data_IF_851245135225
#
_entry.id   IF_851245135225
#
_cell.length_a   1.000
_cell.length_b   1.000
_cell.length_c   1.000
_cell.angle_alpha   90.00
_cell.angle_beta   90.00
_cell.angle_gamma   90.00
#
_symmetry.space_group_name_H-M   'P 1'
#
loop_
_entity.id
_entity.type
_entity.pdbx_description
1 polymer ?
#
# COMPACT_ATOMS: atom_id res chain seq x y z
N UNK A 1 -12.73 -32.64 -8.49
CA UNK A 1 -12.87 -31.28 -8.50
C UNK A 1 -13.22 -30.70 -6.89
N UNK A 2 -12.40 -30.45 -5.95
CA UNK A 2 -11.94 -29.94 -4.68
C UNK A 2 -13.52 -29.00 -4.39
N UNK A 3 -14.07 -29.43 -3.50
CA UNK A 3 -15.21 -28.89 -2.68
C UNK A 3 -15.07 -27.59 -2.46
N UNK A 4 -15.70 -26.41 -2.91
CA UNK A 4 -15.63 -24.80 -2.60
C UNK A 4 -14.94 -24.75 -0.62
N UNK A 5 -15.39 -25.43 -0.16
CA UNK A 5 -14.89 -25.48 1.17
C UNK A 5 -13.25 -25.92 0.85
N UNK A 6 -12.66 -26.52 0.28
CA UNK A 6 -11.45 -27.33 0.64
C UNK A 6 -10.59 -26.09 -0.41
N UNK A 7 -11.28 -25.45 -1.33
CA UNK A 7 -10.22 -24.19 -1.49
C UNK A 7 -9.83 -22.80 -0.33
N UNK A 8 -10.66 -22.67 0.13
CA UNK A 8 -10.54 -21.64 1.27
C UNK A 8 -9.76 -22.25 2.37
N UNK A 9 -9.55 -23.32 2.64
CA UNK A 9 -8.72 -23.74 3.43
C UNK A 9 -7.22 -23.57 2.87
N UNK A 10 -6.72 -23.30 1.99
CA UNK A 10 -4.73 -22.66 1.63
C UNK A 10 -4.56 -21.49 1.29
N UNK A 11 -5.79 -20.91 1.24
CA UNK A 11 -5.59 -18.96 1.66
C UNK A 11 -4.83 -18.45 2.42
N UNK A 12 -3.51 -17.90 2.41
CA UNK A 12 -2.97 -17.40 3.43
C UNK A 12 -3.24 -16.37 3.59
N UNK A 13 -3.09 -14.98 4.92
CA UNK A 13 -3.50 -13.63 4.72
C UNK A 13 -1.82 -13.12 5.13
N UNK A 14 -1.88 -12.12 4.86
CA UNK A 14 -0.78 -11.15 5.01
C UNK A 14 -0.72 -9.91 4.79
N UNK A 15 0.31 -9.24 5.87
CA UNK A 15 0.49 -7.66 6.24
C UNK A 15 2.07 -7.04 5.14
N UNK A 16 1.69 -6.51 4.11
CA UNK A 16 2.93 -6.17 3.71
C UNK A 16 3.51 -5.39 5.00
N UNK A 17 5.33 -5.13 4.96
CA UNK A 17 5.60 -4.25 5.55
C UNK A 17 6.83 -3.42 4.36
N UNK A 18 5.22 -2.37 4.42
CA UNK A 18 5.83 -1.72 3.12
C UNK A 18 5.73 -0.33 3.57
N UNK A 19 6.80 0.99 3.43
CA UNK A 19 7.61 1.73 4.20
C UNK A 19 6.73 2.75 3.70
N UNK A 20 5.42 3.16 2.75
CA UNK A 20 4.79 3.90 2.36
C UNK A 20 3.89 3.55 3.02
N UNK A 21 3.40 2.76 3.83
CA UNK A 21 2.27 2.53 4.47
C UNK A 21 1.79 3.39 6.31
N UNK A 22 0.50 3.88 6.14
CA UNK A 22 0.80 4.92 6.88
C UNK A 22 0.47 4.16 8.57
N UNK A 23 0.36 3.28 8.19
CA UNK A 23 0.51 1.82 9.93
C UNK A 23 1.79 1.57 10.13
N UNK A 24 2.37 1.00 9.07
CA UNK A 24 3.81 1.20 9.15
C UNK A 24 4.84 2.22 9.82
N UNK A 25 4.39 3.67 8.94
CA UNK A 25 4.74 4.41 9.42
C UNK A 25 4.56 4.76 11.53
N UNK A 26 3.32 5.13 11.32
CA UNK A 26 3.11 5.02 12.93
C UNK A 26 3.41 3.92 13.59
N UNK A 27 3.73 2.95 13.70
CA UNK A 27 4.59 1.60 14.38
C UNK A 27 6.15 1.91 14.13
N UNK A 28 6.67 2.78 13.46
CA UNK A 28 7.77 3.13 13.27
C UNK A 28 8.32 4.27 14.67
N UNK A 29 7.34 4.80 14.35
CA UNK A 29 7.88 6.17 15.15
C UNK A 29 7.58 5.92 16.55
N UNK A 30 6.39 5.41 16.67
CA UNK A 30 5.95 4.53 18.41
C UNK A 30 7.33 3.82 18.65
N UNK A 31 7.86 3.38 18.08
CA UNK A 31 9.07 2.25 18.49
C UNK A 31 10.27 3.09 18.95
N UNK A 32 10.48 4.03 17.49
CA UNK A 32 11.81 5.26 18.43
C UNK A 32 11.67 6.00 19.27
N UNK A 33 10.06 6.57 19.29
CA UNK A 33 9.57 7.37 20.51
C UNK A 33 9.13 5.97 22.05
N UNK A 34 9.50 4.90 22.01
CA UNK A 34 9.39 3.96 22.91
C UNK A 34 7.86 3.82 23.49
N UNK A 35 6.76 4.25 22.95
CA UNK A 35 5.42 4.52 22.69
C UNK A 35 5.22 2.90 23.26
N UNK A 36 4.43 2.93 24.26
CA UNK A 36 3.55 1.92 24.11
C UNK A 36 2.59 1.29 22.95
N UNK A 37 2.10 -0.29 22.98
CA UNK A 37 1.99 -0.43 21.20
C UNK A 37 0.78 -1.58 21.64
N UNK A 38 0.02 -1.20 20.97
CA UNK A 38 -1.54 -2.62 21.28
C UNK A 38 -2.32 -2.68 20.04
N UNK A 39 -2.05 -3.94 19.52
CA UNK A 39 -3.02 -4.58 18.16
C UNK A 39 -4.31 -4.95 18.80
N UNK A 40 -5.31 -4.29 18.40
CA UNK A 40 -6.43 -4.67 18.97
C UNK A 40 -7.42 -5.04 17.97
N UNK A 41 -6.84 -5.36 16.71
CA UNK A 41 -8.31 -6.01 15.42
C UNK A 41 -8.29 -7.91 16.31
N UNK A 42 -9.23 -8.33 15.56
CA UNK A 42 -9.46 -9.34 15.66
C UNK A 42 -8.73 -10.30 14.93
N UNK A 43 -7.86 -11.42 15.54
CA UNK A 43 -7.16 -12.15 14.80
C UNK A 43 -8.23 -13.24 13.99
N UNK A 44 -8.06 -13.64 12.78
CA UNK A 44 -9.01 -14.70 12.36
C UNK A 44 -8.02 -15.67 11.58
N UNK A 45 -8.39 -16.77 11.57
CA UNK A 45 -7.93 -17.90 10.53
C UNK A 45 -7.91 -17.52 9.08
N UNK A 46 -9.19 -17.07 8.55
CA UNK A 46 -9.92 -16.91 7.04
C UNK A 46 -9.61 -15.68 7.46
N UNK A 47 -9.44 -14.59 6.39
CA UNK A 47 -9.40 -12.82 6.60
C UNK A 47 -10.12 -12.57 5.82
N UNK A 48 -11.69 -12.12 5.51
CA UNK A 48 -12.07 -11.75 4.98
C UNK A 48 -11.85 -9.91 4.21
N UNK A 49 -11.12 -10.06 3.49
CA UNK A 49 -11.22 -8.18 3.20
C UNK A 49 -12.14 -7.54 3.01
N UNK A 50 -12.64 -6.48 2.95
CA UNK A 50 -13.92 -5.78 2.66
C UNK A 50 -13.43 -4.42 1.60
N UNK A 51 -13.89 -4.05 0.49
CA UNK A 51 -13.99 -3.70 -0.61
C UNK A 51 -14.97 -2.42 -0.01
N UNK A 52 -13.75 -1.02 -0.18
CA UNK A 52 -14.45 0.24 -0.62
C UNK A 52 -14.02 1.03 -1.31
N UNK A 53 -14.85 1.76 -2.30
CA UNK A 53 -13.72 2.68 -3.07
C UNK A 53 -13.91 4.01 -2.05
N UNK A 54 -12.91 4.46 -2.09
CA UNK A 54 -12.46 5.61 -1.84
C UNK A 54 -12.10 6.47 -2.34
N UNK A 55 -12.57 7.80 -2.81
CA UNK A 55 -11.86 8.96 -3.49
C UNK A 55 -10.40 9.08 -3.60
N UNK A 56 -9.61 9.71 -4.69
CA UNK A 56 -8.22 9.43 -4.53
C UNK A 56 -7.35 10.11 -3.19
N UNK A 57 -6.57 9.29 -2.73
CA UNK A 57 -6.17 9.57 -1.10
C UNK A 57 -5.13 10.83 -1.26
N UNK A 58 -4.23 11.10 -2.84
CA UNK A 58 -3.98 12.38 -3.75
C UNK A 58 -4.66 13.56 -2.94
N UNK A 59 -5.64 14.04 -3.14
CA UNK A 59 -6.23 14.86 -2.41
C UNK A 59 -6.07 15.42 -1.13
N UNK A 60 -5.68 14.54 -0.32
CA UNK A 60 -4.64 14.88 0.76
C UNK A 60 -3.80 15.83 1.16
N UNK A 61 -2.91 15.71 -0.04
CA UNK A 61 -1.87 16.92 -0.77
C UNK A 61 -2.61 18.41 -0.76
N UNK A 62 -3.72 18.82 -0.68
CA UNK A 62 -4.47 20.14 -0.89
C UNK A 62 -5.94 20.46 -0.15
N UNK A 63 -6.02 18.99 0.53
CA UNK A 63 -7.26 19.06 1.43
C UNK A 63 -6.89 18.61 2.54
N UNK A 64 -7.58 19.28 3.87
CA UNK A 64 -7.11 18.42 5.11
C UNK A 64 -8.22 17.38 5.25
N UNK A 65 -7.19 16.62 6.26
CA UNK A 65 -7.57 15.49 6.77
C UNK A 65 -8.95 14.90 7.05
N UNK A 66 -9.14 16.01 8.05
CA UNK A 66 -10.71 16.30 8.58
C UNK A 66 -11.39 16.54 7.56
N UNK A 67 -11.57 17.14 6.87
CA UNK A 67 -12.25 17.65 5.72
C UNK A 67 -12.47 16.74 4.66
N UNK A 68 -11.10 15.82 4.25
CA UNK A 68 -11.64 14.55 2.94
C UNK A 68 -12.25 13.71 4.37
N UNK A 69 -11.91 13.44 5.25
CA UNK A 69 -12.63 12.53 6.42
C UNK A 69 -14.19 12.76 6.22
N UNK A 70 -14.63 14.40 6.41
CA UNK A 70 -15.92 14.87 6.62
C UNK A 70 -16.91 14.32 5.21
N UNK A 71 -16.09 14.50 4.45
CA UNK A 71 -16.64 14.29 3.32
C UNK A 71 -16.95 12.73 2.60
N UNK A 72 -16.10 11.71 2.97
CA UNK A 72 -15.81 10.85 2.56
C UNK A 72 -16.52 9.31 3.70
N UNK A 73 -16.86 9.85 5.28
CA UNK A 73 -17.52 8.93 5.77
C UNK A 73 -18.76 8.62 5.69
N UNK A 74 -19.68 9.92 5.39
CA UNK A 74 -21.60 9.87 5.23
C UNK A 74 -21.46 8.72 4.22
N UNK A 75 -20.61 8.47 3.13
CA UNK A 75 -20.96 7.31 1.77
C UNK A 75 -20.21 6.33 2.12
N UNK A 76 -20.08 5.61 3.70
CA UNK A 76 -19.07 4.61 3.74
C UNK A 76 -20.58 3.72 3.87
N UNK A 77 -20.81 2.91 3.49
CA UNK A 77 -21.97 1.49 3.36
C UNK A 77 -21.76 0.69 4.75
N UNK A 78 -22.69 0.03 5.18
CA UNK A 78 -22.91 -1.00 6.26
C UNK A 78 -21.81 -2.18 6.06
N UNK A 79 -21.53 -2.21 6.93
CA UNK A 79 -20.27 -3.81 7.15
C UNK A 79 -21.28 -5.04 7.01
N UNK A 80 -21.13 -5.55 6.01
CA UNK A 80 -21.44 -7.17 6.10
C UNK A 80 -21.23 -7.26 7.76
N UNK A 81 -22.86 -8.57 7.75
CA UNK A 81 -22.66 -9.67 9.30
C UNK A 81 -21.51 -10.27 9.12
N UNK A 82 -21.03 -11.19 10.45
CA UNK A 82 -20.11 -11.91 10.23
C UNK A 82 -18.68 -11.12 10.14
N UNK A 83 -17.51 -12.01 10.32
CA UNK A 83 -16.08 -11.72 10.38
C UNK A 83 -15.91 -9.69 10.38
N UNK A 84 -15.98 -9.29 9.06
CA UNK A 84 -15.78 -7.56 9.34
C UNK A 84 -17.04 -6.98 10.42
N UNK A 85 -18.14 -7.36 10.80
CA UNK A 85 -18.47 -6.50 11.83
C UNK A 85 -18.07 -7.12 13.30
N UNK A 86 -17.93 -8.54 13.92
CA UNK A 86 -17.24 -8.94 14.57
C UNK A 86 -15.53 -8.25 14.87
N UNK A 87 -14.74 -8.09 13.68
CA UNK A 87 -13.48 -7.39 14.13
C UNK A 87 -14.03 -5.84 14.84
N UNK A 88 -14.97 -5.51 13.84
CA UNK A 88 -14.87 -4.25 14.05
C UNK A 88 -15.32 -3.59 15.88
N UNK A 89 -16.63 -4.65 16.27
CA UNK A 89 -16.91 -4.92 17.56
C UNK A 89 -16.16 -5.00 18.61
N UNK A 90 -15.05 -6.09 18.41
CA UNK A 90 -13.87 -6.78 18.98
C UNK A 90 -12.93 -5.34 19.31
N UNK A 91 -12.05 -4.68 18.42
CA UNK A 91 -11.81 -3.48 18.08
C UNK A 91 -12.19 -2.22 19.12
N UNK A 92 -13.44 -2.39 19.21
CA UNK A 92 -14.39 -1.09 20.23
C UNK A 92 -14.22 -2.05 21.84
N UNK A 93 -14.30 -3.20 21.86
CA UNK A 93 -14.36 -3.63 23.37
C UNK A 93 -12.57 -3.23 23.78
N UNK A 94 -11.64 -4.01 22.86
CA UNK A 94 -10.37 -3.65 23.31
C UNK A 94 -9.89 -2.17 23.52
N UNK A 95 -10.18 -1.79 22.99
CA UNK A 95 -10.64 0.38 22.97
C UNK A 95 -10.58 0.28 24.31
N UNK A 96 -11.69 0.68 24.65
CA UNK A 96 -12.47 0.54 26.06
C UNK A 96 -11.59 0.29 27.24
N UNK A 97 -11.08 -1.23 27.16
CA UNK A 97 -10.34 -1.80 27.67
C UNK A 97 -9.14 -1.43 27.97
N UNK A 98 -8.71 -0.58 27.30
CA UNK A 98 -6.94 0.29 26.99
C UNK A 98 -7.76 1.43 27.74
N UNK A 99 -8.39 2.51 27.19
CA UNK A 99 -8.74 3.67 28.29
C UNK A 99 -8.89 3.59 29.55
N UNK A 100 -9.41 2.43 29.88
CA UNK A 100 -9.50 2.03 31.55
C UNK A 100 -7.77 1.76 32.11
N UNK A 101 -6.72 1.47 31.28
CA UNK A 101 -5.39 1.71 31.29
C UNK A 101 -4.27 2.82 31.04
N UNK A 102 -4.93 3.83 30.36
CA UNK A 102 -4.44 5.31 29.68
C UNK A 102 -4.87 6.40 29.81
N UNK A 103 -4.38 7.18 29.83
CA UNK A 103 -5.11 8.69 29.78
C UNK A 103 -5.52 9.11 28.35
N UNK A 104 -4.02 8.62 27.39
CA UNK A 104 -4.43 9.09 26.23
C UNK A 104 -4.00 7.79 24.97
N UNK A 105 -5.15 8.03 24.12
CA UNK A 105 -4.45 6.96 22.96
C UNK A 105 -4.54 7.10 21.59
N UNK A 106 -3.70 7.31 21.31
CA UNK A 106 -4.28 7.36 20.04
C UNK A 106 -3.90 6.48 18.92
N UNK A 107 -5.67 6.17 18.36
CA UNK A 107 -6.08 5.56 17.45
C UNK A 107 -6.17 4.83 16.12
N UNK A 108 -5.52 4.44 15.42
CA UNK A 108 -5.05 4.35 13.84
C UNK A 108 -5.20 2.94 13.66
N UNK A 109 -6.63 3.41 12.58
CA UNK A 109 -7.77 2.21 12.17
C UNK A 109 -8.20 2.57 10.52
N UNK A 110 -8.76 1.37 9.45
CA UNK A 110 -9.09 2.30 8.59
C UNK A 110 -10.28 2.95 8.76
N UNK A 111 -10.29 4.11 7.52
CA UNK A 111 -11.65 5.13 7.21
C UNK A 111 -12.92 4.08 7.05
N UNK A 112 -12.90 2.73 6.59
CA UNK A 112 -13.94 2.38 6.27
C UNK A 112 -14.61 1.56 7.58
N UNK A 113 -13.18 1.41 8.58
CA UNK A 113 -14.51 0.72 9.71
C UNK A 113 -14.60 1.75 10.78
N UNK A 114 -13.93 2.97 10.72
CA UNK A 114 -14.37 4.23 11.76
C UNK A 114 -15.61 4.28 12.51
N UNK A 115 -16.54 4.57 11.39
CA UNK A 115 -17.86 4.58 11.97
C UNK A 115 -18.36 3.60 12.55
N UNK A 116 -18.52 2.29 12.25
CA UNK A 116 -18.79 0.92 12.55
C UNK A 116 -18.03 0.94 14.02
N UNK A 117 -16.79 1.40 14.18
CA UNK A 117 -15.75 1.39 15.69
C UNK A 117 -16.68 2.12 16.73
N UNK A 118 -16.85 3.51 15.63
CA UNK A 118 -17.57 4.36 16.75
C UNK A 118 -18.57 4.17 17.36
N UNK A 119 -19.38 3.70 16.21
CA UNK A 119 -20.87 3.21 16.95
C UNK A 119 -20.72 1.83 17.79
N UNK A 120 -20.51 0.66 17.88
CA UNK A 120 -19.94 -0.33 18.88
C UNK A 120 -19.53 0.46 19.87
N UNK A 121 -18.25 1.33 19.74
CA UNK A 121 -17.63 1.81 21.10
C UNK A 121 -18.90 2.50 21.97
N UNK A 122 -19.23 3.52 21.31
CA UNK A 122 -20.77 4.16 21.73
C UNK A 122 -21.85 3.50 22.35
N UNK A 123 -22.70 2.49 21.52
CA UNK A 123 -23.66 1.34 21.92
C UNK A 123 -23.22 0.53 23.27
N UNK A 124 -21.78 0.18 23.33
CA UNK A 124 -21.42 -0.50 24.31
C UNK A 124 -21.70 -1.92 23.57
N UNK A 125 -21.65 -2.52 22.07
CA UNK A 125 -22.30 -3.44 21.53
C UNK A 125 -20.68 -4.60 22.56
N UNK A 126 -21.51 -5.86 22.88
CA UNK A 126 -20.59 -7.05 23.26
C UNK A 126 -20.28 -7.48 22.11
N UNK A 127 -18.93 -8.04 22.64
CA UNK A 127 -17.91 -9.13 20.97
C UNK A 127 -19.16 -10.40 21.07
N UNK A 128 -19.52 -10.79 20.09
CA UNK A 128 -19.60 -11.76 19.32
C UNK A 128 -18.51 -13.51 19.63
N UNK A 129 -17.73 -13.26 19.60
CA UNK A 129 -16.09 -13.86 19.58
C UNK A 129 -15.14 -13.36 20.72
N UNK A 130 -14.90 -14.66 21.56
CA UNK A 130 -14.35 -14.44 22.73
C UNK A 130 -13.36 -14.51 22.49
N UNK A 131 -12.89 -15.44 21.32
CA UNK A 131 -11.08 -15.53 21.47
C UNK A 131 -10.28 -14.87 20.13
N UNK A 132 -9.08 -15.14 19.83
CA UNK A 132 -8.27 -14.51 18.67
C UNK A 132 -8.32 -16.22 18.17
N UNK A 133 -8.45 -16.42 17.07
CA UNK A 133 -7.54 -17.78 16.41
C UNK A 133 -6.20 -17.08 15.32
N UNK A 134 -5.60 -17.90 16.43
CA UNK A 134 -4.24 -17.42 15.86
C UNK A 134 -3.48 -18.21 15.26
N UNK A 135 -2.98 -18.40 13.88
CA UNK A 135 -2.53 -19.40 12.92
C UNK A 135 -0.62 -19.07 13.40
N UNK A 136 0.29 -19.88 12.93
CA UNK A 136 1.73 -19.85 12.91
C UNK A 136 1.87 -18.54 11.95
N UNK A 137 2.71 -17.73 12.12
CA UNK A 137 2.82 -16.47 11.58
C UNK A 137 4.50 -16.40 11.29
N UNK A 138 4.90 -16.63 9.62
CA UNK A 138 6.48 -16.39 9.04
C UNK A 138 6.78 -14.77 8.38
N UNK A 139 7.63 -15.12 8.78
CA UNK A 139 8.35 -13.45 7.84
C UNK A 139 9.07 -14.03 6.63
N UNK A 140 8.55 -13.15 5.31
CA UNK A 140 9.40 -13.65 4.63
C UNK A 140 9.91 -12.60 3.75
N UNK A 141 11.04 -12.61 3.60
CA UNK A 141 11.80 -11.22 2.45
C UNK A 141 10.80 -11.40 1.18
N UNK A 142 10.87 -10.51 0.35
CA UNK A 142 9.70 -10.54 -1.27
C UNK A 142 10.95 -10.12 -2.37
N UNK A 143 10.90 -10.99 -2.84
CA UNK A 143 11.98 -11.45 -4.56
C UNK A 143 11.83 -9.60 -4.92
N UNK A 144 13.06 -8.85 -5.38
CA UNK A 144 12.92 -7.27 -5.51
C UNK A 144 12.28 -7.71 -7.01
N UNK A 145 12.16 -8.64 -7.91
CA UNK A 145 12.04 -8.39 -9.03
C UNK A 145 10.57 -8.22 -9.01
N UNK A 146 9.40 -8.73 -7.55
CA UNK A 146 8.22 -8.74 -7.72
C UNK A 146 7.78 -8.00 -7.00
N UNK A 147 8.21 -7.25 -6.27
CA UNK A 147 8.05 -5.94 -5.37
C UNK A 147 6.82 -5.10 -5.67
N UNK A 148 6.77 -5.03 -6.95
CA UNK A 148 5.46 -4.27 -7.64
C UNK A 148 4.02 -4.68 -7.33
N UNK A 149 4.40 -6.27 -6.86
CA UNK A 149 2.80 -6.80 -6.70
C UNK A 149 2.63 -6.54 -4.95
N UNK A 150 3.76 -6.17 -4.22
CA UNK A 150 3.30 -5.81 -2.64
C UNK A 150 3.13 -4.41 -2.55
N UNK A 151 4.15 -3.73 -3.37
CA UNK A 151 3.90 -2.22 -2.42
C UNK A 151 2.94 -1.51 -2.99
N UNK A 152 2.68 -0.30 -2.39
CA UNK A 152 1.04 0.67 -2.76
C UNK A 152 1.75 1.56 -3.77
N UNK A 153 3.24 1.74 -3.63
CA UNK A 153 3.74 3.00 -4.70
C UNK A 153 4.78 2.10 -5.49
N UNK A 154 5.11 2.88 -6.31
CA UNK A 154 6.66 1.88 -7.36
C UNK A 154 7.54 1.75 -6.71
N UNK A 155 8.00 0.46 -7.12
CA UNK A 155 9.64 0.38 -6.14
C UNK A 155 10.98 1.52 -6.57
N UNK A 156 10.77 1.84 -7.23
CA UNK A 156 11.48 3.25 -7.23
C UNK A 156 11.28 4.20 -7.08
N UNK A 157 10.17 4.32 -6.88
CA UNK A 157 9.68 5.35 -5.69
C UNK A 157 9.97 5.41 -4.53
N UNK A 158 9.14 4.21 -3.81
CA UNK A 158 9.43 3.47 -2.53
C UNK A 158 11.35 3.54 -2.21
N UNK A 159 11.87 2.95 -3.01
CA UNK A 159 13.56 3.22 -2.77
C UNK A 159 13.99 4.75 -2.59
N UNK A 160 13.37 5.67 -3.47
CA UNK A 160 13.61 7.31 -3.30
C UNK A 160 13.18 7.57 -1.55
N UNK A 161 11.92 7.83 -1.34
CA UNK A 161 11.76 7.41 -0.23
C UNK A 161 12.65 6.77 0.97
N UNK A 162 12.87 5.83 1.18
CA UNK A 162 13.46 4.84 1.71
C UNK A 162 15.21 5.57 2.02
N UNK A 163 15.61 5.84 0.50
CA UNK A 163 16.53 6.41 0.93
C UNK A 163 16.70 7.69 1.60
N UNK A 164 15.82 8.86 1.22
CA UNK A 164 15.94 10.32 1.38
C UNK A 164 15.38 10.18 2.74
N UNK A 165 14.63 9.14 3.48
CA UNK A 165 14.29 9.26 5.00
C UNK A 165 15.46 8.83 5.74
N UNK A 166 16.51 7.93 5.29
CA UNK A 166 18.01 7.10 5.72
C UNK A 166 18.97 8.72 5.86
N UNK A 167 18.94 9.31 4.72
CA UNK A 167 20.00 10.64 4.57
C UNK A 167 19.43 11.47 5.57
N UNK A 168 18.12 12.13 5.34
CA UNK A 168 17.98 12.91 6.86
C UNK A 168 17.38 12.67 7.95
N UNK A 169 17.05 11.33 8.34
CA UNK A 169 16.71 10.97 9.64
C UNK A 169 15.31 11.85 10.11
N UNK A 170 14.63 11.98 9.13
CA UNK A 170 13.67 12.92 9.15
C UNK A 170 12.63 12.50 8.31
N UNK A 171 11.02 11.89 8.88
CA UNK A 171 10.16 12.19 7.67
C UNK A 171 9.70 13.43 7.20
N UNK A 172 9.16 14.04 8.18
CA UNK A 172 8.50 15.12 8.03
C UNK A 172 8.97 16.16 6.87
N UNK A 173 9.74 16.59 6.51
CA UNK A 173 10.71 17.44 5.68
C UNK A 173 10.78 16.61 4.16
N UNK A 174 10.10 15.07 4.05
CA UNK A 174 10.56 14.48 2.65
C UNK A 174 9.66 15.41 1.82
N UNK A 175 10.01 15.84 0.37
CA UNK A 175 9.69 16.04 -0.64
C UNK A 175 9.78 15.43 -1.61
N UNK A 176 9.66 14.41 -2.53
CA UNK A 176 10.11 13.79 -3.51
C UNK A 176 8.80 13.87 -4.64
N UNK A 177 9.44 14.84 -5.67
CA UNK A 177 9.08 14.21 -7.27
C UNK A 177 9.02 12.83 -7.77
N UNK A 178 8.31 11.73 -7.23
CA UNK A 178 9.00 10.44 -7.41
C UNK A 178 8.70 9.96 -9.09
N UNK A 179 7.37 10.89 -9.58
CA UNK A 179 7.85 10.31 -11.13
C UNK A 179 8.22 11.30 -12.00
N UNK A 180 8.63 12.51 -11.36
CA UNK A 180 10.07 13.14 -11.90
C UNK A 180 11.37 12.78 -11.94
N UNK A 181 11.66 12.11 -10.83
CA UNK A 181 12.95 11.56 -10.82
C UNK A 181 13.04 10.16 -11.35
N UNK A 182 12.70 9.53 -11.03
CA UNK A 182 12.23 8.62 -12.26
C UNK A 182 12.19 8.09 -13.49
N UNK A 183 11.48 9.54 -14.02
CA UNK A 183 11.68 9.45 -15.44
C UNK A 183 13.04 10.47 -16.20
N UNK A 184 13.93 11.10 -15.22
CA UNK A 184 15.24 11.38 -15.16
C UNK A 184 16.10 10.34 -15.48
N UNK A 185 16.01 9.31 -14.30
CA UNK A 185 16.45 8.07 -13.90
C UNK A 185 16.50 7.42 -15.62
N UNK A 186 14.96 7.06 -16.18
CA UNK A 186 15.09 6.66 -17.25
C UNK A 186 15.83 7.18 -18.32
N UNK A 187 15.40 8.67 -18.88
CA UNK A 187 16.42 9.05 -19.51
C UNK A 187 17.81 9.01 -19.56
N UNK A 188 18.39 9.02 -18.49
CA UNK A 188 19.97 8.89 -18.07
C UNK A 188 20.28 7.64 -18.39
N UNK A 189 19.46 6.52 -18.39
CA UNK A 189 20.03 5.13 -18.42
C UNK A 189 19.53 4.44 -19.89
N UNK A 190 18.75 5.01 -20.74
CA UNK A 190 18.11 4.98 -22.26
C UNK A 190 19.31 5.30 -22.54
N UNK A 191 19.58 6.87 -22.22
CA UNK A 191 20.78 7.86 -22.95
C UNK A 191 22.27 6.89 -22.78
N UNK A 192 22.65 6.10 -22.09
CA UNK A 192 23.86 5.69 -21.27
C UNK A 192 24.13 4.60 -22.19
N UNK A 193 22.95 3.22 -22.54
CA UNK A 193 22.87 2.42 -23.40
C UNK A 193 22.75 2.53 -24.97
N UNK A 194 22.16 3.19 -25.13
CA UNK A 194 21.73 3.28 -26.55
C UNK A 194 22.92 4.38 -27.34
N UNK A 195 23.57 5.35 -26.51
CA UNK A 195 24.68 6.12 -26.82
C UNK A 195 23.55 7.04 -28.26
N UNK A 196 24.39 7.13 -29.54
CA UNK A 196 24.29 7.48 -30.56
C UNK A 196 22.98 7.13 -31.49
N UNK A 197 22.00 6.33 -30.73
CA UNK A 197 20.87 5.33 -31.23
C UNK A 197 19.75 5.97 -30.40
N UNK A 198 19.96 6.54 -29.30
CA UNK A 198 19.31 7.34 -28.29
C UNK A 198 18.33 8.26 -28.80
N UNK A 199 17.17 8.41 -29.22
CA UNK A 199 16.39 9.62 -29.27
C UNK A 199 16.61 10.66 -28.24
N UNK A 200 16.75 11.97 -28.56
CA UNK A 200 17.59 13.01 -27.65
C UNK A 200 15.78 13.50 -27.14
N UNK A 201 15.80 13.53 -25.67
CA UNK A 201 14.99 13.83 -24.50
C UNK A 201 15.11 14.99 -24.36
N UNK A 202 14.59 16.20 -24.85
CA UNK A 202 14.79 17.43 -24.61
C UNK A 202 13.55 17.73 -23.52
N UNK A 203 14.19 19.14 -22.62
CA UNK A 203 13.61 19.45 -21.58
C UNK A 203 12.07 19.83 -22.28
N UNK A 204 11.54 20.36 -23.29
CA UNK A 204 10.20 20.59 -23.94
C UNK A 204 9.71 19.50 -24.27
N UNK A 205 10.30 18.02 -24.74
CA UNK A 205 9.35 17.16 -25.15
C UNK A 205 9.66 16.33 -23.68
N UNK A 206 10.12 16.28 -22.02
CA UNK A 206 9.75 16.10 -20.75
C UNK A 206 8.31 16.87 -20.72
N UNK A 207 8.19 18.38 -20.65
CA UNK A 207 7.42 19.08 -20.33
C UNK A 207 6.02 18.84 -21.13
N UNK A 208 5.69 18.33 -22.57
CA UNK A 208 5.04 17.11 -23.48
C UNK A 208 3.80 16.16 -22.66
N UNK A 209 5.33 15.39 -22.07
CA UNK A 209 4.86 14.17 -21.49
C UNK A 209 4.23 14.06 -20.58
N UNK A 210 4.63 15.48 -19.41
CA UNK A 210 3.87 15.57 -18.33
C UNK A 210 2.44 15.97 -18.69
N UNK A 211 2.54 16.85 -19.51
CA UNK A 211 1.18 17.23 -20.30
C UNK A 211 0.28 15.95 -20.51
N UNK A 212 1.00 15.38 -21.29
CA UNK A 212 0.08 14.13 -21.38
C UNK A 212 -0.33 13.16 -20.98
N UNK A 213 0.59 12.71 -19.69
CA UNK A 213 0.49 11.92 -18.61
C UNK A 213 -0.87 12.61 -17.59
N UNK A 214 -0.84 13.79 -17.86
CA UNK A 214 -1.89 14.68 -16.78
C UNK A 214 -3.27 14.49 -17.04
N UNK A 215 -3.06 14.49 -18.84
CA UNK A 215 -4.62 14.72 -19.29
C UNK A 215 -4.95 13.01 -19.75
N UNK A 216 -3.92 12.41 -19.62
CA UNK A 216 -4.74 10.84 -19.70
C UNK A 216 -5.29 10.68 -18.03
N UNK A 217 -4.71 11.09 -16.66
CA UNK A 217 -4.73 10.47 -15.39
C UNK A 217 -6.61 11.88 -15.58
N UNK A 218 -6.48 12.53 -15.70
CA UNK A 218 -7.61 13.78 -15.79
C UNK A 218 -8.83 12.84 -16.22
N UNK A 219 -8.53 12.23 -17.24
CA UNK A 219 -9.78 11.16 -18.17
C UNK A 219 -10.31 9.92 -17.33
N UNK A 220 -9.85 9.47 -16.74
CA UNK A 220 -9.72 8.99 -15.97
C UNK A 220 -10.07 8.66 -14.25
N UNK A 221 -10.26 9.85 -14.26
CA UNK A 221 -10.31 10.58 -12.67
C UNK A 221 -9.78 10.03 -11.51
N UNK A 222 -8.07 10.72 -12.76
CA UNK A 222 -7.48 10.34 -11.12
C UNK A 222 -6.89 11.47 -11.15
N UNK A 223 -6.39 11.73 -10.02
CA UNK A 223 -4.89 12.93 -9.45
C UNK A 223 -3.46 12.50 -9.46
N UNK A 224 -3.45 11.17 -9.37
CA UNK A 224 -2.06 10.57 -9.50
C UNK A 224 -2.40 9.66 -10.98
N UNK A 225 -1.03 9.52 -11.89
CA UNK A 225 -1.12 8.24 -13.52
C UNK A 225 -1.13 7.78 -12.88
N UNK A 226 -1.16 5.97 -13.15
CA UNK A 226 -0.72 4.68 -12.65
C UNK A 226 -0.03 4.79 -13.48
N UNK A 227 0.83 3.52 -13.54
CA UNK A 227 2.19 2.69 -14.04
C UNK A 227 1.86 2.43 -16.00
N UNK A 228 0.69 2.22 -16.21
CA UNK A 228 -0.18 2.24 -17.54
C UNK A 228 -0.25 3.49 -18.04
N UNK A 229 -0.36 4.61 -17.47
CA UNK A 229 -0.56 6.24 -18.02
C UNK A 229 0.88 6.56 -18.48
N UNK A 230 1.96 6.56 -17.47
CA UNK A 230 3.54 6.06 -17.50
C UNK A 230 3.60 5.75 -18.82
N UNK A 231 3.42 4.40 -19.17
CA UNK A 231 4.36 3.46 -20.37
C UNK A 231 3.72 4.21 -21.21
N UNK A 232 2.13 4.55 -21.47
CA UNK A 232 1.39 4.45 -22.58
C UNK A 232 1.57 6.20 -23.44
N UNK A 233 2.54 7.00 -22.05
CA UNK A 233 2.63 8.19 -22.97
C UNK A 233 3.72 8.48 -22.66
N UNK A 234 4.88 7.48 -22.63
CA UNK A 234 6.06 7.41 -22.80
C UNK A 234 6.41 6.88 -24.19
N UNK A 235 5.40 5.61 -24.60
CA UNK A 235 5.33 5.06 -26.08
C UNK A 235 4.43 6.19 -27.17
N UNK A 236 3.97 7.05 -26.30
CA UNK A 236 3.32 7.71 -27.60
C UNK A 236 4.44 9.07 -27.93
N UNK A 237 5.11 9.66 -26.41
CA UNK A 237 6.41 10.86 -27.16
C UNK A 237 7.25 10.68 -27.79
N UNK A 238 7.57 9.79 -26.39
CA UNK A 238 9.32 9.15 -27.12
C UNK A 238 9.36 7.54 -27.25
N UNK A 239 8.40 6.66 -27.64
CA UNK A 239 8.66 5.71 -28.21
C UNK A 239 8.95 4.33 -27.91
N UNK A 240 8.68 3.18 -28.11
CA UNK A 240 8.57 1.85 -27.68
C UNK A 240 9.51 1.59 -26.97
N UNK A 241 10.69 1.74 -27.29
CA UNK A 241 12.23 1.26 -26.22
C UNK A 241 12.61 2.24 -25.24
N UNK A 242 11.73 4.06 -25.54
CA UNK A 242 12.13 4.51 -23.88
C UNK A 242 10.62 4.02 -22.86
N UNK A 243 9.74 3.93 -23.03
CA UNK A 243 8.77 3.24 -22.27
C UNK A 243 9.06 1.57 -21.73
N UNK A 244 10.15 0.98 -22.63
CA UNK A 244 10.65 -0.20 -21.79
C UNK A 244 11.48 0.11 -20.73
N UNK A 245 12.50 1.28 -21.21
CA UNK A 245 13.62 1.75 -20.11
C UNK A 245 12.32 2.35 -18.97
N UNK A 246 11.66 3.29 -19.14
CA UNK A 246 10.68 3.64 -17.99
C UNK A 246 10.12 2.32 -17.16
N UNK A 247 9.45 1.26 -18.13
CA UNK A 247 9.20 -0.18 -17.23
C UNK A 247 9.66 -0.68 -16.39
N UNK A 248 11.23 -0.62 -16.66
CA UNK A 248 12.10 -1.30 -15.89
C UNK A 248 12.98 -0.70 -14.91
N UNK A 249 12.94 0.70 -14.96
CA UNK A 249 13.21 1.86 -13.95
C UNK A 249 11.40 1.60 -13.10
N UNK A 250 10.79 1.79 -13.07
CA UNK A 250 9.95 1.91 -12.76
C UNK A 250 9.73 0.27 -11.38
N UNK A 251 10.39 -0.31 -11.58
CA UNK A 251 10.13 -2.21 -11.15
C UNK A 251 11.79 -1.64 -10.23
N UNK A 252 12.69 -1.03 -10.68
CA UNK A 252 13.74 -1.48 -9.62
C UNK A 252 13.91 -0.42 -8.10
N UNK A 253 14.05 -0.92 -6.90
CA UNK A 253 14.34 -1.51 -5.89
C UNK A 253 15.60 -0.99 -5.70
N UNK A 254 15.88 0.09 -5.20
CA UNK A 254 17.54 0.23 -5.20
C UNK A 254 17.93 0.10 -3.76
N UNK A 255 17.17 0.34 -2.60
CA UNK A 255 17.22 0.46 -1.50
C UNK A 255 17.32 -1.47 -0.55
N UNK A 256 18.11 -2.12 -0.99
CA UNK A 256 18.22 -3.36 -0.57
C UNK A 256 18.99 -3.67 0.45
N UNK A 257 18.16 -3.79 1.93
CA UNK A 257 19.24 -4.11 3.14
C UNK A 257 19.16 -5.88 3.25
N UNK A 258 20.22 -6.53 3.10
CA UNK A 258 20.57 -7.69 3.51
C UNK A 258 19.34 -8.49 4.82
N UNK A 259 18.21 -8.85 3.94
CA UNK A 259 17.23 -9.48 5.17
C UNK A 259 17.21 -10.95 5.02
N UNK A 260 17.80 -11.27 6.49
CA UNK A 260 18.11 -12.40 6.80
C UNK A 260 16.82 -13.57 6.81
N UNK A 261 16.16 -13.33 5.47
CA UNK A 261 14.44 -14.42 5.73
C UNK A 261 14.53 -14.62 3.97
N UNK A 262 14.12 -16.14 4.30
CA UNK A 262 14.22 -16.75 2.76
C UNK A 262 13.36 -15.94 2.04
N UNK A 263 13.24 -15.99 0.68
CA UNK A 263 12.45 -15.31 -0.33
C UNK A 263 11.27 -15.79 -1.20
N UNK A 264 10.41 -14.98 -1.03
CA UNK A 264 9.22 -15.69 -1.82
C UNK A 264 8.96 -14.53 -2.87
N UNK A 265 8.12 -15.32 -3.97
CA UNK A 265 8.10 -14.26 -5.23
C UNK A 265 6.44 -13.96 -5.33
N UNK A 266 6.41 -12.72 -4.84
CA UNK A 266 4.19 -12.52 -5.09
C UNK A 266 4.10 -12.15 -6.42
N UNK A 267 2.90 -12.50 -6.56
CA UNK A 267 1.88 -12.37 -8.18
C UNK A 267 0.65 -11.49 -7.69
N UNK A 268 -0.07 -11.59 -8.41
CA UNK A 268 -1.76 -10.97 -7.87
C UNK A 268 -2.36 -12.02 -7.21
N UNK A 269 -2.59 -11.39 -6.07
CA UNK A 269 -3.20 -12.44 -5.05
C UNK A 269 -3.04 -13.75 -4.91
N UNK A 270 -1.29 -13.97 -5.14
CA UNK A 270 -0.50 -15.42 -5.13
C UNK A 270 0.95 -14.85 -4.84
N UNK A 271 1.05 -16.20 -3.82
CA UNK A 271 2.51 -15.78 -3.62
C UNK A 271 3.26 -17.43 -3.94
N UNK A 272 4.46 -17.59 -4.49
CA UNK A 272 5.50 -18.99 -4.35
C UNK A 272 6.47 -18.48 -3.23
N UNK A 273 5.95 -19.64 -2.19
CA UNK A 273 7.30 -19.65 -1.07
C UNK A 273 8.35 -20.05 -1.76
N UNK A 274 9.18 -20.49 -0.94
CA UNK A 274 10.57 -20.92 -0.73
C UNK A 274 10.97 -22.13 -1.60
N UNK A 275 9.91 -22.81 -1.05
CA UNK A 275 9.94 -24.66 -1.09
C UNK A 275 9.03 -24.51 -2.54
N UNK A 276 8.69 -23.99 -3.36
CA UNK A 276 8.02 -23.83 -4.56
C UNK A 276 6.43 -24.16 -4.47
N UNK A 277 6.11 -23.83 -3.57
CA UNK A 277 4.23 -24.19 -3.40
C UNK A 277 3.69 -22.49 -3.33
N UNK A 278 2.96 -22.63 -4.37
CA UNK A 278 1.53 -21.83 -4.59
C UNK A 278 0.97 -21.50 -3.97
N UNK A 279 1.00 -20.93 -3.16
CA UNK A 279 -0.48 -20.08 -1.83
C UNK A 279 -1.12 -18.70 -2.00
N UNK A 280 -2.85 -18.96 -2.18
CA UNK A 280 -3.74 -17.34 -2.95
C UNK A 280 -3.40 -16.62 -1.20
N UNK A 281 -2.69 -15.59 -1.71
CA UNK A 281 -2.69 -14.13 -0.76
C UNK A 281 -3.82 -13.48 -0.11
N UNK A 282 -4.41 -12.83 0.48
CA UNK A 282 -5.21 -11.93 0.92
C UNK A 282 -4.56 -11.20 2.00
N UNK A 283 -4.59 -9.80 1.15
CA UNK A 283 -3.69 -8.65 2.18
C UNK A 283 -4.83 -8.10 2.93
N UNK A 284 -4.48 -7.82 4.17
CA UNK A 284 -5.15 -7.78 5.68
C UNK A 284 -5.02 -6.26 5.73
N UNK A 285 -4.44 -5.52 4.69
CA UNK A 285 -4.33 -4.00 5.06
C UNK A 285 -5.42 -3.34 4.09
N UNK A 286 -6.27 -2.38 4.21
CA UNK A 286 -7.23 -1.82 3.39
C UNK A 286 -6.02 -0.67 2.48
N UNK A 287 -6.77 -1.08 1.21
CA UNK A 287 -6.29 -0.31 -0.42
C UNK A 287 -6.85 -0.86 -1.04
N UNK A 288 -6.72 -0.66 -2.79
CA UNK A 288 -6.99 -1.00 -3.92
C UNK A 288 -5.34 -1.77 -4.26
N UNK A 289 -5.25 -3.05 -4.29
CA UNK A 289 -4.26 -3.72 -4.55
C UNK A 289 -3.13 -3.82 -5.83
N UNK A 290 -4.21 -2.68 -6.92
CA UNK A 290 -3.58 -2.76 -8.26
C UNK A 290 -3.79 -0.95 -7.99
N UNK A 291 -3.30 0.33 -7.49
CA UNK A 291 -3.63 1.55 -7.45
C UNK A 291 -2.24 2.28 -8.86
N UNK A 292 -1.68 0.99 -9.49
CA UNK A 292 -0.44 1.41 -10.32
C UNK A 292 -0.79 0.59 -11.53
#
# INVERSE_FOLDING_TARGET
QPSADEEDDRAASYVPIDPCQGVIAALRIAMQERMPRAFIDLETASFQPTAATLPDPYALKKVAADKFAAAVLPAIGRLPEGQPRDRVVTMANRLRELEAKHKSILFVCSMTDWPWIREAYTEQIAPTVEDDEVEDTYIYAVDPETLIFLLSELPFITSLYERARAELDDDENLSIDGIKEMLLATRDRYSAELKSQARQLTPKLLSVYFQYVRNLALVERRMTPDLYTLVVAAQQIAGDRFAIFLTETAREYGYTARIPFSAMKMGIEQARLPDGETVEMKNRLPGHPFSW
#
